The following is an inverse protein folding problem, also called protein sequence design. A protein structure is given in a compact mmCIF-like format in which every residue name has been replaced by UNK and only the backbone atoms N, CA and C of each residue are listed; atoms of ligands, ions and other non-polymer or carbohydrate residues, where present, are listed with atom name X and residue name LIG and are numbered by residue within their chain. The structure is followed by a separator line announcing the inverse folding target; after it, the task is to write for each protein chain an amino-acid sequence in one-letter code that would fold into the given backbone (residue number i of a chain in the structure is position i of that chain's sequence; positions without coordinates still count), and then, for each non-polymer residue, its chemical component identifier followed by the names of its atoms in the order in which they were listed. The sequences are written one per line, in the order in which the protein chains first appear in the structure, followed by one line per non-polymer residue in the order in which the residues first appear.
data_IF_042414798910
#
_entry.id   IF_042414798910
#
_cell.length_a   1.000
_cell.length_b   1.000
_cell.length_c   1.000
_cell.angle_alpha   90.00
_cell.angle_beta   90.00
_cell.angle_gamma   90.00
#
_symmetry.space_group_name_H-M   'P 1'
#
loop_
_entity.id
_entity.type
_entity.pdbx_description
1 polymer ?
#
# COMPACT_ATOMS: atom_id res chain seq x y z
N UNK A 1 -24.24 -0.08 8.80
CA UNK A 1 -23.36 0.00 9.19
C UNK A 1 -24.11 2.01 9.48
N UNK A 2 -23.16 2.05 10.86
CA UNK A 2 -23.74 3.66 11.27
C UNK A 2 -23.10 4.86 9.62
N UNK A 3 -23.72 5.85 9.82
CA UNK A 3 -23.06 6.98 8.65
C UNK A 3 -21.63 7.46 8.99
N UNK A 4 -21.37 8.23 10.09
CA UNK A 4 -20.11 8.12 10.79
C UNK A 4 -19.17 7.22 10.10
N UNK A 5 -19.50 6.21 10.91
CA UNK A 5 -18.20 4.87 10.64
C UNK A 5 -18.09 4.55 9.19
N UNK A 6 -19.47 4.71 8.23
CA UNK A 6 -18.78 4.65 6.95
C UNK A 6 -17.79 5.39 6.50
N UNK A 7 -18.31 6.62 6.81
CA UNK A 7 -17.20 8.11 6.14
C UNK A 7 -15.50 7.91 6.86
N UNK A 8 -15.68 7.49 8.14
CA UNK A 8 -14.47 6.43 8.65
C UNK A 8 -14.00 5.87 8.16
N UNK A 9 -14.89 4.93 7.77
CA UNK A 9 -14.03 3.73 7.17
C UNK A 9 -13.70 3.81 5.33
N UNK A 10 -13.96 4.59 4.83
CA UNK A 10 -13.76 5.19 3.46
C UNK A 10 -12.35 6.09 3.61
N UNK A 11 -12.30 7.19 4.67
CA UNK A 11 -11.11 7.44 4.74
C UNK A 11 -9.97 6.85 5.01
N UNK A 12 -10.00 5.65 5.80
CA UNK A 12 -8.90 4.90 5.57
C UNK A 12 -8.58 3.92 4.76
N UNK A 13 -9.49 3.48 4.28
CA UNK A 13 -9.57 3.20 2.82
C UNK A 13 -8.72 4.35 1.75
N UNK A 14 -8.93 5.39 1.78
CA UNK A 14 -8.43 5.57 1.09
C UNK A 14 -7.08 6.07 1.20
N UNK A 15 -6.67 6.60 2.87
CA UNK A 15 -4.93 6.78 3.38
C UNK A 15 -3.98 5.52 2.85
N UNK A 16 -4.99 4.28 3.17
CA UNK A 16 -4.41 3.19 2.76
C UNK A 16 -4.00 2.82 0.87
N UNK A 17 -5.21 3.09 0.55
CA UNK A 17 -4.57 3.26 -0.86
C UNK A 17 -3.28 4.35 -1.35
N UNK A 18 -3.44 5.29 -0.56
CA UNK A 18 -2.07 6.05 -1.01
C UNK A 18 -1.25 5.49 -0.41
N UNK A 19 -1.21 4.85 0.77
CA UNK A 19 0.42 4.45 1.36
C UNK A 19 0.98 3.18 0.70
N UNK A 20 -0.26 2.43 -0.40
CA UNK A 20 0.38 1.38 -0.92
C UNK A 20 0.93 1.74 -2.86
N UNK A 21 0.33 2.97 -2.75
CA UNK A 21 1.03 3.53 -4.19
C UNK A 21 2.00 4.43 -3.93
N UNK A 22 2.36 4.75 -2.63
CA UNK A 22 3.84 5.51 -2.62
C UNK A 22 4.98 4.14 -2.23
N UNK A 23 4.70 3.32 -1.44
CA UNK A 23 5.63 1.82 -1.39
C UNK A 23 5.43 1.17 -2.51
N UNK A 24 4.44 1.22 -3.59
CA UNK A 24 4.68 0.72 -5.16
C UNK A 24 5.78 1.90 -5.98
N UNK A 25 5.89 2.86 -5.97
CA UNK A 25 6.46 4.14 -6.48
C UNK A 25 8.18 4.17 -5.82
N UNK A 26 8.24 3.67 -4.77
CA UNK A 26 9.58 3.66 -4.06
C UNK A 26 10.38 2.45 -4.57
N UNK A 27 9.29 1.09 -4.57
CA UNK A 27 9.83 -0.15 -5.02
C UNK A 27 10.36 -0.25 -6.58
N UNK A 28 9.72 0.27 -6.98
CA UNK A 28 9.73 0.93 -8.71
C UNK A 28 10.77 1.64 -8.90
N UNK A 29 11.15 2.47 -8.01
CA UNK A 29 12.81 3.48 -8.29
C UNK A 29 13.87 2.95 -7.73
N UNK A 30 13.41 2.17 -6.88
CA UNK A 30 14.61 1.47 -6.25
C UNK A 30 14.97 0.23 -7.39
N UNK A 31 14.22 -0.73 -8.38
CA UNK A 31 14.17 -1.27 -8.69
C UNK A 31 14.96 -0.96 -9.81
N UNK A 32 14.41 0.59 -10.13
CA UNK A 32 15.32 1.02 -11.81
C UNK A 32 16.56 1.76 -11.72
N UNK A 33 16.18 2.75 -10.29
CA UNK A 33 17.83 3.12 -9.94
C UNK A 33 18.78 2.74 -8.96
N UNK A 34 18.58 1.86 -8.31
CA UNK A 34 19.40 1.38 -7.76
C UNK A 34 19.78 0.09 -8.15
N UNK A 35 21.59 0.04 -8.42
CA UNK A 35 22.09 -1.28 -8.32
C UNK A 35 22.97 -1.80 -7.09
N UNK A 36 22.32 -1.34 -6.39
CA UNK A 36 22.69 -2.09 -4.75
C UNK A 36 23.04 -3.59 -4.80
N UNK A 37 23.19 -4.30 -3.86
CA UNK A 37 23.01 -5.56 -3.78
C UNK A 37 21.98 -5.62 -2.92
N UNK A 38 21.34 -4.82 -2.25
CA UNK A 38 20.20 -5.06 -1.72
C UNK A 38 19.14 -4.41 -2.28
N UNK A 39 19.06 -3.66 -3.68
CA UNK A 39 17.87 -2.84 -3.92
C UNK A 39 17.05 -3.91 -4.13
N UNK A 40 17.16 -5.28 -5.22
CA UNK A 40 15.80 -6.22 -5.27
C UNK A 40 14.89 -6.80 -4.01
N UNK A 41 15.69 -6.88 -3.33
CA UNK A 41 15.48 -7.23 -1.49
C UNK A 41 14.66 -6.05 -0.85
N UNK A 42 14.73 -5.23 -0.88
CA UNK A 42 14.58 -3.46 -0.20
C UNK A 42 13.12 -3.44 -1.78
N UNK A 43 12.85 -3.37 -2.70
CA UNK A 43 11.87 -3.43 -3.63
C UNK A 43 10.67 -4.68 -3.36
N UNK A 44 11.44 -5.71 -3.54
CA UNK A 44 10.20 -6.86 -3.22
C UNK A 44 9.63 -7.38 -1.83
N UNK A 45 10.40 -6.46 -1.02
CA UNK A 45 9.83 -5.63 0.44
C UNK A 45 8.81 -5.05 0.54
N UNK A 46 9.01 -3.80 0.03
CA UNK A 46 8.18 -2.41 -0.51
C UNK A 46 6.57 -3.18 -1.13
N UNK A 47 6.83 -3.83 -2.08
CA UNK A 47 5.74 -4.63 -2.87
C UNK A 47 4.89 -5.24 -2.06
N UNK A 48 5.67 -5.99 -1.20
CA UNK A 48 4.70 -7.14 -0.27
C UNK A 48 3.97 -5.91 0.67
N UNK A 49 4.56 -5.11 1.37
CA UNK A 49 3.78 -4.02 2.16
C UNK A 49 2.84 -2.91 1.64
N UNK A 50 3.12 -3.70 0.17
CA UNK A 50 1.96 -2.57 -0.77
C UNK A 50 0.87 -3.24 -1.28
N UNK A 51 1.31 -4.22 -1.43
CA UNK A 51 0.06 -5.94 -1.31
C UNK A 51 -0.71 -6.31 0.19
N UNK A 52 -0.01 -5.56 0.63
CA UNK A 52 -1.02 -6.20 2.19
C UNK A 52 -1.86 -5.03 2.34
N UNK A 53 -0.98 -3.79 2.16
CA UNK A 53 -2.46 -2.51 2.65
C UNK A 53 -3.38 -2.84 1.57
N UNK A 54 -3.35 -3.21 0.38
CA UNK A 54 -4.43 -3.22 -0.51
C UNK A 54 -5.28 -4.38 -0.05
N UNK A 55 -4.92 -6.01 0.00
CA UNK A 55 -5.90 -6.97 0.71
C UNK A 55 -6.25 -5.74 1.72
N UNK A 56 -5.72 -5.36 2.87
CA UNK A 56 -6.45 -4.65 4.36
C UNK A 56 -7.83 -3.64 3.49
N UNK A 57 -7.43 -2.70 2.56
CA UNK A 57 -8.36 -1.89 1.51
C UNK A 57 -9.14 -2.75 1.25
N UNK A 58 -9.04 -3.64 0.21
CA UNK A 58 -10.35 -4.81 -0.02
C UNK A 58 -11.23 -5.37 0.91
N UNK A 59 -10.81 -5.92 2.32
CA UNK A 59 -11.72 -6.43 3.36
C UNK A 59 -12.43 -5.30 4.17
N UNK A 60 -11.78 -4.09 3.99
CA UNK A 60 -12.93 -3.09 4.73
C UNK A 60 -13.84 -2.32 3.66
N UNK A 61 -13.56 -2.47 2.44
CA UNK A 61 -14.89 -2.32 1.44
C UNK A 61 -15.87 -3.35 1.37
N UNK A 62 -15.60 -4.30 2.19
CA UNK A 62 -16.82 -5.24 2.40
C UNK A 62 -17.36 -5.34 3.67
N UNK A 63 -17.28 -4.46 4.42
CA UNK A 63 -17.97 -3.94 5.77
C UNK A 63 -18.99 -2.94 5.69
#
# INVERSE_FOLDING_TARGET
MDQNLKMKVNEIIREINAVSRELEDISQGLTNEFKGIGANSCASNLLKASNHYQRVSNELRKL
#
